data_IF_770650958327
#
_entry.id   IF_770650958327
#
_cell.length_a   1.000
_cell.length_b   1.000
_cell.length_c   1.000
_cell.angle_alpha   90.00
_cell.angle_beta   90.00
_cell.angle_gamma   90.00
#
_symmetry.space_group_name_H-M   'P 1'
#
loop_
_entity.id
_entity.type
_entity.pdbx_description
1 polymer ?
#
# COMPACT_ATOMS: atom_id res chain seq x y z
N UNK A 1 27.41 19.29 0.25
CA UNK A 1 27.10 18.61 -0.72
C UNK A 1 25.60 17.58 -0.62
N UNK A 2 24.03 18.01 -0.56
CA UNK A 2 23.43 17.49 0.87
C UNK A 2 23.04 16.08 0.06
N UNK A 3 23.39 14.93 0.41
CA UNK A 3 23.29 13.39 0.34
C UNK A 3 21.22 13.20 -0.19
N UNK A 4 20.63 14.32 0.21
CA UNK A 4 19.60 13.89 0.89
C UNK A 4 18.52 14.47 -0.88
N UNK A 5 19.60 15.47 -1.55
CA UNK A 5 18.54 15.98 -2.40
C UNK A 5 19.60 15.43 -3.52
N UNK A 6 20.68 14.50 -3.73
CA UNK A 6 20.99 13.69 -4.61
C UNK A 6 20.06 12.31 -5.15
N UNK A 7 19.94 12.32 -3.68
CA UNK A 7 18.66 10.51 -3.44
C UNK A 7 17.30 10.83 -3.99
N UNK A 8 16.47 11.70 -3.78
CA UNK A 8 15.70 12.60 -4.76
C UNK A 8 15.68 12.44 -5.71
N UNK A 9 16.69 12.56 -6.87
CA UNK A 9 17.11 12.65 -8.28
C UNK A 9 17.50 10.53 -8.93
N UNK A 10 17.49 9.92 -8.03
CA UNK A 10 17.97 8.55 -8.02
C UNK A 10 16.99 7.99 -8.77
N UNK A 11 17.26 7.21 -9.39
CA UNK A 11 16.47 6.28 -10.07
C UNK A 11 15.88 5.15 -9.57
N UNK A 12 14.86 5.17 -9.09
CA UNK A 12 13.82 4.28 -8.33
C UNK A 12 14.17 2.84 -8.20
N UNK A 13 14.19 1.79 -8.97
CA UNK A 13 14.24 0.38 -9.00
C UNK A 13 15.78 0.05 -8.86
N UNK A 14 16.80 0.90 -9.06
CA UNK A 14 18.09 0.10 -8.65
C UNK A 14 18.50 0.63 -7.00
N UNK A 15 17.47 2.05 -6.71
CA UNK A 15 17.82 2.05 -5.45
C UNK A 15 16.25 1.70 -4.40
N UNK A 16 15.27 1.30 -5.20
CA UNK A 16 14.32 0.97 -3.93
C UNK A 16 14.49 0.74 -2.91
N UNK A 17 15.33 0.04 -2.29
CA UNK A 17 15.24 -0.25 -0.39
C UNK A 17 15.72 1.03 0.06
N UNK A 18 16.30 1.62 -0.24
CA UNK A 18 17.63 3.32 0.23
C UNK A 18 16.45 4.05 -0.23
N UNK A 19 15.55 4.26 -1.21
CA UNK A 19 13.93 5.35 -0.95
C UNK A 19 13.33 5.26 -0.06
N UNK A 20 12.47 3.86 -0.33
CA UNK A 20 11.99 3.74 0.89
C UNK A 20 12.21 4.02 2.07
N UNK A 21 13.68 3.42 2.67
CA UNK A 21 14.18 4.29 4.00
C UNK A 21 13.82 5.64 3.85
N UNK A 22 14.36 6.65 2.71
CA UNK A 22 14.18 7.56 2.73
C UNK A 22 12.73 8.23 3.45
N UNK A 23 11.44 7.79 2.65
CA UNK A 23 10.60 7.84 2.65
C UNK A 23 9.90 7.72 4.08
N UNK A 24 10.22 6.10 4.67
CA UNK A 24 9.61 5.93 5.84
C UNK A 24 10.91 6.92 6.85
N UNK A 25 12.16 7.30 7.12
CA UNK A 25 12.59 8.50 7.94
C UNK A 25 11.85 9.65 7.66
N UNK A 26 11.83 10.50 6.21
CA UNK A 26 10.76 11.76 6.10
C UNK A 26 10.41 11.64 6.46
N UNK A 27 8.83 10.37 6.72
CA UNK A 27 7.96 10.44 7.69
C UNK A 27 7.91 10.48 8.84
N UNK A 28 8.93 9.73 9.56
CA UNK A 28 9.27 9.61 11.06
C UNK A 28 9.70 11.30 11.41
N UNK A 29 10.78 11.74 11.07
CA UNK A 29 11.15 13.12 10.87
C UNK A 29 9.77 13.86 11.15
N UNK A 30 8.94 14.07 9.91
CA UNK A 30 7.99 14.92 9.59
C UNK A 30 6.92 14.92 10.93
N UNK A 31 6.89 13.51 11.53
CA UNK A 31 5.66 13.10 12.28
C UNK A 31 5.62 13.91 14.21
N UNK A 32 7.08 14.88 14.04
CA UNK A 32 7.11 15.71 15.51
C UNK A 32 5.97 16.35 15.66
N UNK A 33 4.84 16.13 15.29
CA UNK A 33 2.99 16.85 15.52
C UNK A 33 2.15 16.00 15.61
N UNK A 34 2.62 14.70 16.19
CA UNK A 34 1.64 13.52 15.88
C UNK A 34 1.72 13.27 17.78
N UNK A 35 -0.06 12.92 18.02
CA UNK A 35 0.28 12.79 19.60
C UNK A 35 0.83 11.25 19.97
N UNK A 36 0.81 11.07 18.85
CA UNK A 36 1.27 9.00 19.19
C UNK A 36 2.53 8.97 19.36
N UNK A 37 3.07 8.87 21.08
CA UNK A 37 4.34 8.89 21.82
C UNK A 37 4.61 7.12 21.53
N UNK A 38 6.08 6.59 21.14
CA UNK A 38 6.96 5.55 21.62
C UNK A 38 6.27 4.50 20.99
N UNK A 39 6.80 4.04 19.74
CA UNK A 39 7.05 2.34 19.82
C UNK A 39 8.22 1.79 19.14
N UNK A 40 8.62 1.22 20.09
CA UNK A 40 10.48 1.31 19.86
C UNK A 40 10.12 -0.25 20.37
N UNK A 41 10.73 -1.32 20.24
CA UNK A 41 10.39 -2.83 20.23
C UNK A 41 12.35 -3.23 21.21
N UNK A 42 12.72 -1.93 22.37
CA UNK A 42 13.33 -2.58 23.34
C UNK A 42 12.37 -2.75 24.45
N UNK A 43 12.92 -3.74 25.30
CA UNK A 43 12.93 -3.81 26.67
C UNK A 43 11.88 -3.20 27.50
N UNK A 44 10.54 -3.11 28.05
CA UNK A 44 9.55 -1.74 28.49
C UNK A 44 9.66 -1.68 29.61
N UNK A 45 10.76 -1.79 30.25
CA UNK A 45 11.30 -1.29 31.84
C UNK A 45 10.76 -2.57 32.77
N UNK A 46 11.20 -2.67 34.07
CA UNK A 46 10.60 -2.92 34.73
C UNK A 46 10.08 -2.51 36.18
N UNK A 47 8.46 -2.47 36.02
CA UNK A 47 7.67 -2.18 37.19
C UNK A 47 7.47 -2.47 38.06
N UNK A 48 7.73 -1.70 39.44
CA UNK A 48 7.62 -2.24 40.91
C UNK A 48 6.11 -3.09 40.62
N UNK A 49 5.91 -4.10 41.36
CA UNK A 49 4.92 -5.05 41.43
C UNK A 49 3.98 -4.24 42.78
N UNK A 50 2.88 -4.06 42.16
CA UNK A 50 2.12 -3.81 42.74
C UNK A 50 0.88 -5.06 43.65
N UNK A 51 0.65 -4.71 44.82
CA UNK A 51 -0.71 -5.46 45.38
C UNK A 51 -2.08 -5.63 44.43
N UNK A 52 -1.97 -6.92 44.06
CA UNK A 52 -3.16 -7.01 43.19
C UNK A 52 -3.23 -7.44 41.78
N UNK A 53 -1.88 -7.38 41.31
CA UNK A 53 -1.35 -7.81 39.87
C UNK A 53 -1.45 -9.12 40.15
N UNK A 54 -1.24 -9.43 38.65
CA UNK A 54 -0.85 -11.25 38.67
C UNK A 54 0.54 -11.26 38.85
N UNK A 55 0.86 -12.43 39.53
CA UNK A 55 2.06 -12.75 40.00
C UNK A 55 2.78 -13.60 38.73
N UNK A 56 2.05 -13.96 37.95
CA UNK A 56 3.00 -14.96 36.79
C UNK A 56 3.72 -14.55 36.30
N UNK A 57 4.31 -13.20 36.26
CA UNK A 57 5.41 -12.31 35.14
C UNK A 57 6.21 -11.67 36.22
N UNK A 58 6.81 -11.97 37.16
CA UNK A 58 7.78 -11.77 38.50
C UNK A 58 8.99 -12.13 37.88
N UNK A 59 9.84 -11.13 38.02
CA UNK A 59 11.28 -11.48 38.15
C UNK A 59 12.05 -12.22 39.18
N UNK A 60 11.74 -12.79 39.29
CA UNK A 60 12.50 -14.06 40.75
C UNK A 60 14.22 -13.96 40.24
N UNK A 61 15.31 -13.54 39.25
CA UNK A 61 15.96 -13.26 39.48
C UNK A 61 16.78 -11.68 40.01
N UNK A 62 15.52 -10.77 39.53
CA UNK A 62 16.24 -9.12 39.40
C UNK A 62 15.40 -9.16 41.55
N UNK A 63 14.44 -9.79 41.99
CA UNK A 63 14.05 -9.78 43.35
C UNK A 63 14.92 -10.42 44.24
N UNK A 64 16.17 -11.63 43.65
CA UNK A 64 16.79 -12.27 44.12
C UNK A 64 18.35 -11.16 44.47
N UNK A 65 18.46 -10.25 43.77
CA UNK A 65 19.27 -9.30 43.75
C UNK A 65 18.99 -7.71 44.63
N UNK A 66 17.90 -7.66 44.54
CA UNK A 66 17.27 -5.54 44.85
C UNK A 66 16.20 -6.33 46.27
N UNK A 67 15.52 -6.98 46.59
CA UNK A 67 14.33 -7.35 47.69
C UNK A 67 13.47 -6.68 46.93
N UNK A 68 13.27 -6.22 46.16
CA UNK A 68 12.18 -5.85 45.95
C UNK A 68 11.12 -6.59 44.40
N UNK A 69 9.83 -6.64 44.74
CA UNK A 69 9.15 -6.68 43.67
C UNK A 69 8.81 -6.77 42.12
N UNK A 70 9.69 -6.86 41.24
CA UNK A 70 9.62 -6.27 39.90
C UNK A 70 8.40 -6.83 39.28
N UNK A 71 7.80 -6.64 37.84
CA UNK A 71 6.91 -7.45 36.62
C UNK A 71 7.61 -7.28 35.91
N UNK A 72 8.33 -8.20 34.83
CA UNK A 72 8.37 -7.64 33.23
C UNK A 72 7.17 -8.16 32.56
N UNK A 73 7.10 -6.79 32.07
CA UNK A 73 6.18 -6.37 30.96
C UNK A 73 7.03 -6.93 29.83
N UNK A 74 6.50 -7.87 28.96
CA UNK A 74 6.71 -8.36 27.57
C UNK A 74 5.41 -7.30 27.05
N UNK A 75 6.42 -6.60 25.95
CA UNK A 75 5.69 -6.07 24.93
C UNK A 75 5.44 -7.77 24.11
N UNK A 76 4.17 -7.42 24.02
CA UNK A 76 3.24 -8.82 22.76
C UNK A 76 4.12 -8.46 21.64
N UNK A 77 4.85 -9.34 21.15
CA UNK A 77 5.55 -10.15 20.15
C UNK A 77 3.98 -9.63 18.85
N UNK A 78 3.52 -8.53 18.10
CA UNK A 78 2.50 -8.56 17.23
C UNK A 78 2.90 -9.63 16.08
N UNK A 79 1.91 -10.85 16.04
CA UNK A 79 2.14 -11.99 15.15
C UNK A 79 1.52 -11.07 13.70
N UNK A 80 1.27 -9.39 13.67
CA UNK A 80 0.69 -9.32 12.08
C UNK A 80 1.12 -9.97 10.96
N UNK A 81 0.11 -10.04 10.22
CA UNK A 81 0.56 -10.42 8.63
C UNK A 81 -0.21 -9.42 7.78
N UNK A 82 0.60 -9.12 7.06
CA UNK A 82 0.02 -8.15 6.15
C UNK A 82 0.36 -8.76 4.94
N UNK A 83 -0.65 -8.49 3.64
CA UNK A 83 -0.99 -8.83 2.30
C UNK A 83 -0.53 -7.88 1.65
N UNK A 84 0.34 -7.59 0.60
CA UNK A 84 0.26 -6.50 -0.29
C UNK A 84 -0.08 -7.32 -1.62
N UNK A 85 -1.10 -6.22 -2.06
CA UNK A 85 -1.41 -6.84 -3.51
C UNK A 85 -1.08 -5.63 -4.38
N UNK A 86 -0.69 -6.14 -5.63
CA UNK A 86 -0.11 -4.63 -6.61
C UNK A 86 -0.92 -5.34 -7.72
N UNK A 87 -1.59 -4.09 -8.04
CA UNK A 87 -2.30 -4.25 -9.76
C UNK A 87 -1.32 -3.88 -10.50
N UNK A 88 -0.91 -4.69 -11.73
CA UNK A 88 0.06 -4.75 -12.99
C UNK A 88 -0.77 -4.23 -14.35
N UNK A 89 -1.74 -3.60 -14.43
CA UNK A 89 -2.87 -3.48 -15.52
C UNK A 89 -1.90 -2.19 -16.09
N UNK A 90 -2.21 -2.23 -17.59
CA UNK A 90 -1.96 -1.26 -18.45
C UNK A 90 -1.91 -0.06 -17.99
N UNK A 91 -3.10 0.42 -17.18
CA UNK A 91 -3.18 1.80 -17.12
C UNK A 91 -2.81 2.09 -15.37
N UNK A 92 -2.14 1.32 -15.28
CA UNK A 92 -1.07 1.70 -13.87
C UNK A 92 0.30 2.11 -14.29
N UNK A 93 0.49 1.94 -15.39
CA UNK A 93 1.66 2.31 -15.87
C UNK A 93 1.73 3.92 -16.54
N UNK A 94 0.25 4.33 -16.49
CA UNK A 94 0.27 6.06 -16.57
C UNK A 94 0.15 6.59 -15.36
N UNK A 95 0.93 8.09 -15.16
CA UNK A 95 1.39 8.69 -16.73
C UNK A 95 2.64 7.66 -17.22
N UNK A 96 3.16 8.14 -18.36
CA UNK A 96 4.60 7.67 -18.90
C UNK A 96 5.85 8.42 -18.40
N UNK A 97 6.47 7.94 -17.18
CA UNK A 97 7.24 8.53 -16.67
C UNK A 97 8.80 7.96 -17.36
N UNK A 98 9.65 8.54 -17.91
CA UNK A 98 11.24 7.79 -18.60
C UNK A 98 11.95 7.60 -17.49
N UNK A 99 12.10 7.76 -16.26
CA UNK A 99 12.60 8.04 -15.57
C UNK A 99 12.30 8.50 -13.92
N UNK A 100 11.91 7.27 -13.51
CA UNK A 100 10.87 7.46 -12.42
C UNK A 100 11.78 7.76 -10.99
N UNK A 101 11.63 8.76 -10.21
CA UNK A 101 12.25 9.29 -9.21
C UNK A 101 11.13 9.43 -8.07
N UNK A 102 11.24 9.93 -6.80
CA UNK A 102 11.00 10.21 -5.64
C UNK A 102 9.65 11.21 -6.13
N UNK A 103 10.16 12.70 -6.74
CA UNK A 103 9.28 13.14 -7.43
C UNK A 103 8.23 13.34 -8.22
N UNK A 104 8.63 11.98 -9.17
CA UNK A 104 7.92 11.90 -10.50
C UNK A 104 8.21 10.30 -10.97
N UNK A 105 6.79 10.10 -10.26
CA UNK A 105 6.30 8.47 -10.08
C UNK A 105 5.14 8.47 -11.37
N UNK A 106 5.13 7.23 -11.84
CA UNK A 106 3.80 6.82 -12.26
C UNK A 106 3.22 5.78 -11.46
N UNK A 107 1.89 5.43 -11.36
CA UNK A 107 0.64 4.99 -10.69
C UNK A 107 1.76 3.70 -9.81
N UNK A 108 2.13 2.49 -10.85
CA UNK A 108 2.98 1.51 -10.35
C UNK A 108 4.31 1.43 -9.80
N UNK A 109 4.93 2.89 -9.90
CA UNK A 109 5.79 3.19 -9.05
C UNK A 109 5.93 3.77 -7.76
N UNK A 110 4.49 4.60 -7.86
CA UNK A 110 4.02 4.97 -6.48
C UNK A 110 3.56 4.40 -5.45
N UNK A 111 2.92 2.60 -6.28
CA UNK A 111 2.80 1.85 -5.75
C UNK A 111 3.72 0.95 -5.34
N UNK A 112 5.12 0.87 -5.66
CA UNK A 112 5.73 -0.39 -5.58
C UNK A 112 6.49 0.19 -4.64
N UNK A 113 7.12 1.75 -4.53
CA UNK A 113 7.75 2.44 -3.44
C UNK A 113 6.96 2.27 -1.83
N UNK A 114 5.99 2.40 -1.85
CA UNK A 114 4.84 2.76 -1.29
C UNK A 114 4.80 1.00 -0.29
N UNK A 115 4.56 0.13 -1.09
CA UNK A 115 4.12 -1.37 -0.71
C UNK A 115 6.46 -1.35 0.11
N UNK A 116 6.81 -1.34 -0.61
CA UNK A 116 8.16 -1.03 -0.15
C UNK A 116 8.77 -0.16 0.86
N UNK A 117 8.24 0.75 1.40
CA UNK A 117 7.85 1.81 2.48
C UNK A 117 7.60 1.10 3.37
N UNK A 118 5.93 0.72 3.12
CA UNK A 118 5.50 -0.08 4.37
C UNK A 118 5.87 -1.88 5.03
N UNK A 119 6.65 -2.50 3.66
CA UNK A 119 7.56 -3.37 4.08
C UNK A 119 8.59 -3.16 5.11
N UNK A 120 9.50 -1.87 5.06
CA UNK A 120 10.47 -1.66 5.56
C UNK A 120 10.16 -1.03 6.89
N UNK A 121 8.78 -0.80 7.01
CA UNK A 121 8.27 -0.78 8.39
C UNK A 121 7.87 -2.12 9.50
N UNK A 122 7.24 -3.16 8.67
CA UNK A 122 6.90 -4.13 8.76
C UNK A 122 8.01 -5.09 9.16
N UNK A 123 9.41 -4.61 8.70
CA UNK A 123 10.55 -5.53 8.76
C UNK A 123 10.79 -4.86 10.22
N UNK A 124 10.85 -3.61 10.66
CA UNK A 124 11.03 -3.21 12.09
C UNK A 124 10.42 -3.73 12.79
N UNK A 125 9.25 -4.50 12.78
CA UNK A 125 8.18 -4.64 13.54
C UNK A 125 8.33 -6.13 13.85
N UNK A 126 9.42 -7.16 13.23
CA UNK A 126 9.28 -8.07 12.94
C UNK A 126 7.57 -8.86 12.55
N UNK A 127 6.90 -8.48 11.63
CA UNK A 127 5.66 -8.13 11.00
C UNK A 127 5.73 -9.09 9.95
N UNK A 128 5.04 -10.32 9.55
CA UNK A 128 4.87 -11.28 8.62
C UNK A 128 4.58 -10.36 7.23
N UNK A 129 4.73 -10.39 6.41
CA UNK A 129 4.86 -9.58 4.86
C UNK A 129 4.44 -10.27 3.64
N UNK A 130 3.48 -10.83 2.86
CA UNK A 130 3.16 -11.09 1.75
C UNK A 130 2.93 -10.24 0.83
N UNK A 131 3.01 -10.90 -1.02
CA UNK A 131 2.78 -10.10 -1.61
C UNK A 131 1.83 -11.26 -3.31
N UNK A 132 1.29 -10.41 -3.68
CA UNK A 132 0.30 -10.86 -4.94
C UNK A 132 0.76 -9.44 -6.00
N UNK A 133 0.75 -9.83 -7.19
CA UNK A 133 0.91 -9.44 -8.60
C UNK A 133 -0.06 -10.16 -9.26
N UNK A 134 -0.65 -9.09 -10.33
CA UNK A 134 -1.83 -9.49 -10.84
C UNK A 134 -1.96 -8.58 -12.31
N UNK A 135 -2.36 -9.18 -13.34
CA UNK A 135 -2.20 -8.22 -14.27
C UNK A 135 -3.58 -8.86 -15.08
N UNK A 136 -2.83 -9.57 -16.90
CA UNK A 136 -3.82 -9.93 -17.40
C UNK A 136 -3.40 -11.86 -17.20
N UNK A 137 -2.33 -12.17 -16.31
CA UNK A 137 -1.99 -13.36 -15.56
C UNK A 137 -1.59 -13.16 -14.62
N UNK A 138 -1.66 -14.06 -13.50
CA UNK A 138 -1.13 -14.20 -11.86
C UNK A 138 -0.18 -14.39 -12.51
N UNK A 139 1.10 -13.15 -12.37
CA UNK A 139 2.15 -12.96 -12.16
C UNK A 139 3.02 -13.50 -11.30
N UNK A 140 2.67 -13.04 -10.14
CA UNK A 140 3.67 -13.94 -8.60
C UNK A 140 2.25 -13.87 -7.45
N UNK A 141 2.86 -14.81 -6.88
CA UNK A 141 2.45 -14.83 -5.92
C UNK A 141 3.47 -15.42 -4.33
N UNK A 142 3.71 -15.20 -2.92
CA UNK A 142 4.27 -15.42 -1.76
C UNK A 142 3.49 -15.26 -0.54
N UNK A 143 3.22 -16.55 0.43
CA UNK A 143 2.92 -16.43 1.27
C UNK A 143 3.28 -15.07 2.30
N UNK A 144 2.62 -14.82 3.58
CA UNK A 144 3.61 -13.80 4.58
C UNK A 144 4.25 -14.99 5.38
N UNK A 145 5.45 -14.12 5.33
CA UNK A 145 6.61 -14.52 6.22
C UNK A 145 7.61 -13.35 6.66
N UNK A 146 8.03 -13.45 7.50
CA UNK A 146 8.79 -12.31 8.64
C UNK A 146 10.51 -12.70 7.84
N UNK A 147 10.74 -13.52 7.25
CA UNK A 147 12.56 -13.79 7.44
C UNK A 147 13.35 -12.55 6.31
N UNK A 148 14.30 -12.15 6.56
CA UNK A 148 15.08 -11.24 6.21
C UNK A 148 15.51 -11.82 4.50
N UNK A 149 15.22 -13.08 4.26
CA UNK A 149 15.58 -13.66 2.69
C UNK A 149 13.86 -13.77 2.17
N UNK A 150 13.31 -13.09 2.69
CA UNK A 150 11.95 -13.30 2.45
C UNK A 150 12.07 -11.92 1.56
N UNK A 151 12.35 -11.48 2.73
CA UNK A 151 12.19 -9.64 2.57
C UNK A 151 12.45 -9.01 1.05
N UNK A 152 14.16 -9.53 0.95
CA UNK A 152 14.81 -9.44 -0.23
C UNK A 152 14.23 -9.69 -1.57
N UNK A 153 13.78 -10.89 -1.17
CA UNK A 153 13.16 -11.77 -2.37
C UNK A 153 11.90 -10.79 -2.65
N UNK A 154 11.24 -10.06 -1.96
CA UNK A 154 10.05 -9.63 -2.34
C UNK A 154 10.58 -7.85 -3.27
N UNK A 155 11.87 -7.19 -2.43
CA UNK A 155 11.99 -6.72 -2.92
C UNK A 155 12.62 -6.42 -4.55
N UNK A 156 13.49 -7.45 -4.96
CA UNK A 156 13.59 -7.94 -6.04
C UNK A 156 12.19 -8.18 -6.98
N UNK A 157 11.38 -8.58 -6.56
CA UNK A 157 10.52 -8.88 -7.04
C UNK A 157 9.47 -7.66 -7.83
N UNK A 158 9.99 -6.46 -6.61
CA UNK A 158 9.23 -5.37 -6.75
C UNK A 158 10.02 -4.31 -8.04
N UNK A 159 11.17 -4.75 -7.85
CA UNK A 159 11.88 -4.09 -9.09
C UNK A 159 11.88 -4.27 -9.88
N UNK A 160 11.68 -5.23 -10.54
CA UNK A 160 12.02 -6.62 -11.94
C UNK A 160 10.42 -6.08 -12.52
N UNK A 161 9.04 -5.51 -11.31
CA UNK A 161 8.22 -5.47 -12.36
C UNK A 161 8.79 -3.92 -12.97
N UNK A 162 9.19 -3.21 -12.08
CA UNK A 162 8.72 -1.18 -12.46
C UNK A 162 9.79 -1.22 -13.15
N UNK A 163 11.18 -2.57 -13.54
CA UNK A 163 11.35 -2.19 -15.10
C UNK A 163 11.21 -2.87 -16.03
N UNK A 164 10.10 -4.15 -16.37
CA UNK A 164 9.27 -4.43 -17.07
C UNK A 164 8.50 -3.41 -17.69
N UNK A 165 8.88 -3.07 -19.03
CA UNK A 165 8.42 -2.27 -19.91
C UNK A 165 6.83 -3.26 -21.04
N UNK A 166 6.62 -4.91 -20.21
CA UNK A 166 5.67 -5.32 -21.73
C UNK A 166 4.74 -5.44 -20.54
N UNK A 167 3.36 -4.45 -20.91
CA UNK A 167 2.52 -3.94 -20.54
C UNK A 167 1.21 -4.99 -20.77
N UNK A 168 0.97 -5.71 -19.90
CA UNK A 168 -0.21 -6.20 -20.13
C UNK A 168 -1.46 -5.95 -21.11
N UNK A 169 -2.40 -6.70 -22.14
CA UNK A 169 -2.82 -6.33 -23.21
C UNK A 169 -4.25 -6.07 -22.64
N UNK A 170 -5.12 -6.77 -21.70
CA UNK A 170 -6.17 -7.38 -21.17
C UNK A 170 -6.07 -7.27 -19.36
N UNK A 171 -6.28 -6.25 -18.77
CA UNK A 171 -6.71 -7.14 -17.44
C UNK A 171 -8.21 -7.40 -16.77
N UNK A 172 -7.41 -8.60 -16.33
CA UNK A 172 -9.00 -9.56 -15.77
C UNK A 172 -9.47 -9.66 -14.17
N UNK A 173 -9.25 -8.07 -13.48
CA UNK A 173 -8.96 -8.03 -12.55
C UNK A 173 -9.89 -8.73 -11.06
N UNK A 174 -11.03 -9.33 -11.70
CA UNK A 174 -12.22 -9.94 -10.70
C UNK A 174 -11.57 -11.35 -10.61
N UNK A 175 -11.39 -12.12 -11.44
CA UNK A 175 -10.95 -13.58 -11.96
C UNK A 175 -9.39 -13.49 -11.20
N UNK A 176 -8.30 -12.62 -10.88
CA UNK A 176 -6.95 -12.99 -10.01
C UNK A 176 -7.42 -12.18 -8.41
N UNK A 177 -8.63 -11.63 -8.48
CA UNK A 177 -8.56 -11.08 -7.03
C UNK A 177 -9.70 -12.22 -5.90
N UNK A 178 -10.18 -12.83 -7.03
CA UNK A 178 -10.62 -14.19 -6.08
C UNK A 178 -9.81 -15.58 -6.12
N UNK A 179 -8.89 -15.66 -6.90
CA UNK A 179 -8.05 -16.86 -6.52
C UNK A 179 -6.66 -16.23 -5.93
N UNK A 180 -6.67 -14.95 -5.89
CA UNK A 180 -5.37 -14.47 -4.43
C UNK A 180 -6.22 -14.74 -2.63
N UNK A 181 -7.95 -14.52 -3.06
CA UNK A 181 -8.38 -14.54 -1.84
C UNK A 181 -8.45 -16.00 -1.10
N UNK A 182 -8.56 -16.86 -2.33
CA UNK A 182 -8.56 -18.45 -1.88
C UNK A 182 -7.09 -18.96 -1.28
N UNK A 183 -6.52 -17.68 -1.65
CA UNK A 183 -4.95 -18.38 -1.23
C UNK A 183 -4.62 -17.95 -0.28
N UNK A 184 -5.10 -16.99 0.33
CA UNK A 184 -5.32 -15.95 1.48
C UNK A 184 -5.97 -16.59 2.65
N UNK A 185 -5.30 -17.64 3.73
CA UNK A 185 -6.07 -18.49 4.31
C UNK A 185 -6.33 -18.09 6.19
N UNK A 186 -5.75 -17.15 5.92
CA UNK A 186 -5.45 -16.51 7.53
C UNK A 186 -5.58 -15.42 7.89
N UNK A 187 -6.21 -15.01 9.03
CA UNK A 187 -6.34 -13.21 9.36
C UNK A 187 -5.14 -12.77 9.01
N UNK A 188 -5.22 -11.56 8.11
CA UNK A 188 -3.69 -10.89 7.31
C UNK A 188 -4.94 -9.40 7.39
N UNK A 189 -4.32 -8.04 7.55
CA UNK A 189 -4.59 -6.90 7.36
C UNK A 189 -3.92 -6.72 5.64
N UNK A 190 -5.24 -6.67 4.59
CA UNK A 190 -4.80 -6.70 3.08
C UNK A 190 -4.76 -5.33 2.60
N UNK A 191 -3.70 -5.16 2.01
CA UNK A 191 -3.75 -3.73 1.47
C UNK A 191 -3.30 -3.77 -0.23
N UNK A 192 -4.39 -3.36 -0.62
CA UNK A 192 -4.80 -3.33 -2.65
C UNK A 192 -4.47 -2.17 -2.88
N UNK A 193 -3.37 -2.10 -3.75
CA UNK A 193 -2.84 -0.89 -5.01
C UNK A 193 -3.28 -1.07 -6.16
N UNK A 194 -4.36 -0.34 -6.59
CA UNK A 194 -4.85 -0.54 -7.75
C UNK A 194 -5.53 0.82 -8.21
N UNK A 195 -5.83 1.14 -9.70
CA UNK A 195 -6.59 2.11 -10.28
C UNK A 195 -8.38 1.76 -10.07
N UNK A 196 -8.57 1.07 -10.50
CA UNK A 196 -9.86 0.78 -9.84
C UNK A 196 -10.64 0.93 -11.51
N UNK A 197 -9.89 1.78 -12.58
CA UNK A 197 -10.61 2.59 -13.80
C UNK A 197 -10.78 0.78 -14.71
N UNK A 198 -11.88 0.37 -14.59
CA UNK A 198 -12.45 -1.04 -15.06
C UNK A 198 -14.09 -0.36 -15.88
N UNK A 199 -14.32 -1.52 -17.09
CA UNK A 199 -15.36 -1.20 -17.05
C UNK A 199 -16.70 -1.95 -16.62
N UNK A 200 -18.13 -0.73 -16.38
CA UNK A 200 -19.02 -0.56 -16.07
C UNK A 200 -19.89 -2.11 -15.94
N UNK A 201 -19.30 -3.19 -16.96
CA UNK A 201 -20.04 -4.54 -16.79
C UNK A 201 -19.11 -5.48 -15.84
N UNK A 202 -18.03 -5.00 -15.38
CA UNK A 202 -17.37 -6.08 -14.50
C UNK A 202 -17.13 -5.72 -13.11
N UNK A 203 -17.76 -4.40 -12.82
CA UNK A 203 -18.07 -3.68 -11.24
C UNK A 203 -19.07 -4.85 -10.31
N UNK A 204 -20.06 -5.70 -10.70
CA UNK A 204 -20.75 -6.48 -9.84
C UNK A 204 -19.60 -7.90 -9.38
N UNK A 205 -19.06 -8.21 -10.36
CA UNK A 205 -18.02 -9.40 -10.10
C UNK A 205 -16.59 -8.94 -9.35
N UNK A 206 -16.08 -7.83 -10.09
CA UNK A 206 -14.72 -7.50 -8.74
C UNK A 206 -15.25 -7.01 -7.32
N UNK A 207 -16.98 -6.54 -7.45
CA UNK A 207 -17.25 -6.24 -5.57
C UNK A 207 -17.38 -7.91 -5.29
N UNK A 208 -17.85 -8.66 -5.40
CA UNK A 208 -18.19 -9.82 -5.33
C UNK A 208 -16.72 -10.28 -4.51
N UNK A 209 -15.59 -10.00 -5.13
CA UNK A 209 -14.16 -10.24 -5.78
C UNK A 209 -13.61 -9.67 -4.16
N UNK A 210 -13.64 -8.33 -4.21
CA UNK A 210 -13.55 -7.67 -2.79
C UNK A 210 -13.92 -8.08 -1.72
N UNK A 211 -15.33 -8.69 -1.86
CA UNK A 211 -16.01 -8.92 -0.26
C UNK A 211 -15.86 -10.16 0.14
N UNK A 212 -15.21 -11.43 -1.13
CA UNK A 212 -14.28 -13.04 -1.32
C UNK A 212 -13.04 -11.90 -0.61
N UNK A 213 -12.41 -11.24 -0.18
CA UNK A 213 -10.61 -11.04 0.11
C UNK A 213 -11.24 -10.65 1.49
N UNK A 214 -12.50 -10.24 1.81
CA UNK A 214 -12.88 -9.79 3.32
C UNK A 214 -13.48 -11.25 4.47
N UNK A 215 -13.84 -11.85 3.26
CA UNK A 215 -14.26 -13.26 4.59
C UNK A 215 -13.23 -13.32 5.40
N UNK A 216 -13.25 -14.51 5.97
CA UNK A 216 -12.35 -14.86 7.14
C UNK A 216 -11.00 -14.10 7.66
N UNK A 217 -12.20 -13.16 8.50
CA UNK A 217 -11.75 -11.65 9.12
C UNK A 217 -10.60 -10.64 8.33
N UNK A 218 -10.21 -10.98 7.08
CA UNK A 218 -9.19 -10.14 6.68
C UNK A 218 -9.93 -8.69 6.88
N UNK A 219 -9.20 -7.67 7.37
CA UNK A 219 -9.13 -6.10 6.87
C UNK A 219 -8.44 -5.74 5.66
N UNK A 220 -9.24 -4.91 4.84
CA UNK A 220 -9.04 -4.72 3.07
C UNK A 220 -9.03 -3.10 3.31
N UNK A 221 -7.87 -2.81 2.83
CA UNK A 221 -7.49 -1.28 2.56
C UNK A 221 -7.26 -1.29 1.16
N UNK A 222 -7.77 -0.78 0.29
CA UNK A 222 -8.14 -0.36 -1.00
C UNK A 222 -7.60 1.23 -1.11
N UNK A 223 -6.28 1.39 -1.96
CA UNK A 223 -5.54 2.41 -2.14
C UNK A 223 -6.00 2.88 -3.76
N UNK A 224 -6.51 3.29 -3.88
CA UNK A 224 -6.98 4.08 -5.16
C UNK A 224 -6.11 5.21 -5.91
N UNK A 225 -5.11 4.47 -6.78
CA UNK A 225 -3.76 5.51 -7.22
C UNK A 225 -4.16 5.95 -8.37
N UNK A 226 -4.26 7.48 -8.49
CA UNK A 226 -4.77 7.97 -9.55
C UNK A 226 -3.95 9.31 -9.72
N UNK A 227 -3.30 9.64 -10.49
CA UNK A 227 -2.81 11.57 -11.06
C UNK A 227 -4.30 12.72 -11.08
N UNK A 228 -4.42 12.84 -10.23
CA UNK A 228 -5.20 14.09 -9.73
C UNK A 228 -5.27 14.90 -10.99
N UNK A 229 -4.43 15.24 -12.10
CA UNK A 229 -4.75 16.70 -12.79
C UNK A 229 -5.03 15.89 -13.81
N UNK A 230 -4.35 14.91 -14.28
CA UNK A 230 -4.69 14.44 -15.84
C UNK A 230 -5.94 13.52 -15.74
N UNK A 231 -6.17 12.41 -14.35
CA UNK A 231 -6.89 11.49 -14.65
C UNK A 231 -8.36 12.28 -14.10
N UNK A 232 -8.51 12.85 -12.82
CA UNK A 232 -9.61 13.37 -12.23
C UNK A 232 -10.32 15.03 -12.53
N UNK A 233 -9.29 15.81 -12.75
CA UNK A 233 -9.41 17.03 -13.82
C UNK A 233 -9.67 16.97 -15.51
N UNK A 234 -9.12 15.94 -15.85
CA UNK A 234 -8.67 16.29 -17.05
C UNK A 234 -8.31 17.19 -17.98
N UNK A 235 -7.08 17.71 -17.36
CA UNK A 235 -6.35 18.81 -17.43
C UNK A 235 -5.31 18.83 -18.45
N UNK A 236 -5.97 18.55 -19.71
CA UNK A 236 -5.19 18.35 -20.89
C UNK A 236 -4.73 19.79 -21.82
N UNK A 237 -3.99 20.17 -22.50
CA UNK A 237 -3.46 21.09 -23.05
C UNK A 237 -5.01 21.66 -24.52
N UNK A 238 -5.22 22.18 -24.43
CA UNK A 238 -6.21 22.89 -25.72
C UNK A 238 -6.09 22.63 -27.08
N UNK A 239 -5.10 21.58 -26.99
CA UNK A 239 -4.93 21.11 -28.75
C UNK A 239 -5.40 20.18 -29.13
N UNK A 240 -5.96 19.55 -30.42
CA UNK A 240 -6.29 17.95 -30.78
C UNK A 240 -5.40 17.08 -30.54
N UNK A 241 -6.02 16.53 -29.64
CA UNK A 241 -4.95 15.63 -29.68
C UNK A 241 -6.15 14.16 -29.53
N UNK A 242 -5.21 13.11 -30.12
CA UNK A 242 -6.05 11.76 -29.64
C UNK A 242 -5.37 11.14 -28.61
N UNK A 243 -6.56 11.08 -27.75
CA UNK A 243 -6.76 10.14 -26.53
C UNK A 243 -6.79 8.80 -27.01
N UNK A 244 -5.93 8.05 -26.08
CA UNK A 244 -6.06 6.67 -26.41
C UNK A 244 -6.53 5.96 -25.38
N UNK A 245 -7.21 5.07 -25.12
CA UNK A 245 -7.24 4.12 -24.05
C UNK A 245 -6.22 3.02 -24.01
N UNK A 246 -5.75 3.33 -23.20
CA UNK A 246 -4.48 2.21 -22.58
C UNK A 246 -5.01 0.62 -22.52
N UNK A 247 -6.30 0.39 -22.03
CA UNK A 247 -6.69 -1.21 -22.51
C UNK A 247 -7.30 -1.56 -23.24
N UNK A 248 -8.08 -0.95 -24.16
CA UNK A 248 -8.97 -1.55 -25.12
C UNK A 248 -8.37 -1.16 -26.65
N UNK A 249 -7.07 0.52 -26.76
CA UNK A 249 -6.90 1.00 -27.97
C UNK A 249 -7.60 1.23 -28.14
N UNK A 250 -8.79 1.73 -28.26
CA UNK A 250 -9.74 2.51 -28.63
C UNK A 250 -9.06 4.14 -28.74
N UNK A 251 -9.49 4.94 -29.76
CA UNK A 251 -9.25 6.47 -29.77
C UNK A 251 -9.90 7.38 -29.95
N UNK A 252 -9.91 8.38 -29.41
CA UNK A 252 -10.96 9.52 -29.54
C UNK A 252 -10.60 10.82 -30.11
N UNK A 253 -10.11 11.52 -30.98
CA UNK A 253 -10.26 12.39 -31.82
C UNK A 253 -11.05 14.04 -31.05
N UNK A 254 -10.17 14.53 -30.10
CA UNK A 254 -11.08 15.69 -29.52
C UNK A 254 -10.61 16.80 -28.74
N UNK A 255 -10.86 18.02 -28.13
CA UNK A 255 -11.04 19.05 -27.72
C UNK A 255 -10.69 19.01 -26.27
N UNK A 256 -9.87 19.04 -25.72
CA UNK A 256 -10.05 18.89 -24.31
C UNK A 256 -10.81 19.33 -23.54
N UNK A 257 -11.16 20.89 -23.31
CA UNK A 257 -11.95 21.78 -22.92
C UNK A 257 -13.14 21.32 -23.35
N UNK A 258 -13.52 20.90 -24.70
CA UNK A 258 -15.31 20.73 -24.59
C UNK A 258 -15.82 19.92 -23.78
N UNK A 259 -15.04 18.39 -23.28
CA UNK A 259 -15.53 17.50 -22.52
C UNK A 259 -14.60 17.58 -21.45
N UNK A 260 -14.15 18.81 -21.05
CA UNK A 260 -13.17 18.24 -19.42
C UNK A 260 -15.11 18.38 -18.75
N UNK A 261 -15.59 19.37 -18.15
CA UNK A 261 -17.01 19.12 -17.45
C UNK A 261 -17.43 18.10 -17.43
N UNK A 262 -18.17 17.57 -18.49
CA UNK A 262 -18.80 16.61 -18.88
C UNK A 262 -17.92 14.73 -18.37
N UNK A 263 -16.87 14.84 -18.12
CA UNK A 263 -15.78 14.18 -17.97
C UNK A 263 -15.53 14.35 -16.19
N UNK A 264 -14.91 15.64 -15.74
CA UNK A 264 -15.00 15.48 -14.42
C UNK A 264 -16.20 15.46 -13.31
N UNK A 265 -17.26 15.47 -14.01
CA UNK A 265 -19.18 14.72 -13.71
C UNK A 265 -18.90 13.61 -13.59
N UNK A 266 -18.77 13.00 -14.45
CA UNK A 266 -18.58 11.16 -14.88
C UNK A 266 -18.10 10.85 -13.77
N UNK A 267 -16.79 11.06 -13.74
CA UNK A 267 -15.69 10.54 -12.94
C UNK A 267 -16.09 10.62 -11.34
N UNK A 268 -16.50 11.96 -10.86
CA UNK A 268 -17.17 11.75 -10.01
C UNK A 268 -18.01 11.47 -9.15
N UNK A 269 -18.82 11.18 -10.36
CA UNK A 269 -19.72 10.41 -9.69
C UNK A 269 -19.46 8.79 -10.09
N UNK A 270 -18.56 8.21 -10.52
CA UNK A 270 -17.71 6.66 -10.71
C UNK A 270 -16.81 6.74 -9.47
N UNK A 271 -15.99 7.56 -8.60
CA UNK A 271 -15.55 7.54 -7.54
C UNK A 271 -16.61 7.75 -6.76
N UNK A 272 -18.03 8.34 -6.44
CA UNK A 272 -18.70 8.18 -5.67
C UNK A 272 -19.14 7.60 -5.11
N UNK A 273 -19.96 6.39 -6.66
CA UNK A 273 -19.65 4.74 -6.15
C UNK A 273 -18.82 3.83 -5.97
N UNK A 274 -17.97 4.43 -6.33
CA UNK A 274 -16.96 3.34 -5.52
C UNK A 274 -16.74 3.13 -4.42
N UNK A 275 -16.66 4.30 -3.93
CA UNK A 275 -16.71 4.54 -2.65
C UNK A 275 -17.85 4.06 -1.49
N UNK A 276 -18.86 4.30 -1.81
CA UNK A 276 -19.83 4.17 -1.54
C UNK A 276 -20.18 2.38 -1.53
N UNK A 277 -19.63 1.65 -3.03
CA UNK A 277 -19.63 0.36 -3.09
C UNK A 277 -18.68 -0.37 -1.74
N UNK A 278 -17.14 0.42 -1.62
CA UNK A 278 -16.31 -0.29 -0.80
C UNK A 278 -16.61 -0.10 0.89
N UNK A 279 -17.73 1.06 1.14
CA UNK A 279 -18.07 1.19 2.53
C UNK A 279 -19.21 0.34 2.79
N UNK A 280 -19.77 -0.35 1.87
CA UNK A 280 -21.17 -1.19 2.19
C UNK A 280 -20.15 -2.39 2.52
N UNK A 281 -19.20 -2.70 1.76
CA UNK A 281 -18.46 -3.98 2.38
C UNK A 281 -17.86 -4.10 3.32
N UNK A 282 -17.69 -2.72 4.16
CA UNK A 282 -16.70 -2.20 5.38
C UNK A 282 -15.65 -2.28 4.59
N UNK A 283 -15.13 -1.30 3.29
CA UNK A 283 -13.30 -2.04 2.58
C UNK A 283 -12.99 -0.75 2.69
N UNK A 284 -12.17 -0.25 3.63
CA UNK A 284 -11.19 1.32 4.10
C UNK A 284 -11.02 1.30 2.46
N UNK A 285 -11.57 2.48 1.80
CA UNK A 285 -11.11 3.30 0.81
C UNK A 285 -10.31 4.61 0.92
N UNK A 286 -9.20 4.51 0.07
CA UNK A 286 -8.26 5.66 0.14
C UNK A 286 -7.86 6.27 -1.01
N UNK A 287 -8.31 7.43 -1.31
CA UNK A 287 -7.60 8.02 -2.62
C UNK A 287 -6.18 8.58 -2.35
N UNK A 288 -5.61 8.17 -3.33
CA UNK A 288 -4.05 8.38 -3.52
C UNK A 288 -3.65 8.91 -4.42
N UNK A 289 -3.43 10.36 -4.67
CA UNK A 289 -2.74 11.21 -5.75
C UNK A 289 -1.41 11.13 -6.06
N UNK A 290 -0.56 10.51 -6.68
CA UNK A 290 0.71 9.73 -7.10
C UNK A 290 1.46 10.74 -7.41
N UNK A 291 1.44 12.55 -7.30
CA UNK A 291 2.00 13.54 -7.30
C UNK A 291 2.29 14.23 -6.12
N UNK A 292 1.44 13.35 -5.13
CA UNK A 292 1.56 13.92 -3.50
C UNK A 292 2.33 13.08 -2.51
N UNK A 293 3.05 13.31 -1.27
CA UNK A 293 3.74 12.57 -0.72
C UNK A 293 2.97 11.20 -0.35
N UNK A 294 4.14 10.38 0.32
CA UNK A 294 3.35 9.17 0.64
C UNK A 294 2.83 8.84 2.19
N UNK A 295 2.58 10.25 3.13
CA UNK A 295 2.06 10.30 4.51
C UNK A 295 0.60 9.89 4.84
N UNK A 296 -0.45 9.98 3.43
CA UNK A 296 -1.39 9.44 3.21
C UNK A 296 -1.65 7.74 3.26
N UNK A 297 -0.54 6.87 2.62
CA UNK A 297 -0.37 5.55 3.12
C UNK A 297 -0.23 5.27 4.16
N UNK A 298 1.33 5.83 4.86
CA UNK A 298 1.71 5.94 5.61
C UNK A 298 0.87 5.55 6.72
N UNK A 299 0.37 6.83 7.38
CA UNK A 299 -0.79 7.27 8.38
C UNK A 299 -1.92 6.16 8.06
N UNK A 300 -2.68 6.11 6.91
CA UNK A 300 -3.63 4.64 6.84
C UNK A 300 -2.75 3.36 7.18
N UNK A 301 -2.03 2.78 7.18
CA UNK A 301 -0.93 1.73 7.45
C UNK A 301 -1.25 2.16 9.05
N UNK A 302 -0.82 2.98 9.73
CA UNK A 302 -0.42 2.50 11.47
C UNK A 302 -2.15 2.73 11.77
N UNK A 303 -3.43 3.44 11.28
CA UNK A 303 -4.43 3.55 12.03
C UNK A 303 -4.91 2.36 12.16
N UNK A 304 -4.63 1.56 10.86
CA UNK A 304 -5.52 0.11 10.48
C UNK A 304 -4.81 -0.82 11.00
N UNK A 305 -3.59 -1.09 11.34
CA UNK A 305 -2.63 -1.69 12.51
C UNK A 305 -3.47 -1.54 13.98
N UNK A 306 -3.39 -0.64 14.17
CA UNK A 306 -3.64 -0.37 15.88
C UNK A 306 -5.23 -0.88 15.77
N UNK A 307 -5.80 -0.45 14.93
CA UNK A 307 -7.38 -0.93 14.96
C UNK A 307 -7.31 -2.55 14.46
N UNK A 308 -6.37 -3.46 14.19
CA UNK A 308 -6.16 -4.68 13.79
C UNK A 308 -5.72 -5.93 15.10
N UNK A 309 -4.94 -5.10 15.19
CA UNK A 309 -4.27 -5.43 16.82
C UNK A 309 -5.27 -5.46 17.96
#
# INVERSE_FOLDING_TARGET
MDIRQELNNASLFPNLELLADQVVEGFISGIHKSPFHGFSAEFAEHKIYNNGESTKHIDWKLFAKTDKLYTKRYEEETNLRCHMILDNSASMYYPEVRTQTIGNLNKIGFGILAIAALMNVLKKQRDAVGLSIYSDDYHYYTPEKGSERHFQMLLAKLNDIGAEKDVAKETRTYTYLHQIAEKIKRRSLIFLFTDMLQTEKEDEELFEALRHLKYNKHEVVLFHLMDKELEFHFNFDNTPKRFLDVETGEHLDLYADNIKQAYEDSIRKYFVALKLKCAQYRIKYVEVDIKRDFSTVLNTFLVERNKFL
#
